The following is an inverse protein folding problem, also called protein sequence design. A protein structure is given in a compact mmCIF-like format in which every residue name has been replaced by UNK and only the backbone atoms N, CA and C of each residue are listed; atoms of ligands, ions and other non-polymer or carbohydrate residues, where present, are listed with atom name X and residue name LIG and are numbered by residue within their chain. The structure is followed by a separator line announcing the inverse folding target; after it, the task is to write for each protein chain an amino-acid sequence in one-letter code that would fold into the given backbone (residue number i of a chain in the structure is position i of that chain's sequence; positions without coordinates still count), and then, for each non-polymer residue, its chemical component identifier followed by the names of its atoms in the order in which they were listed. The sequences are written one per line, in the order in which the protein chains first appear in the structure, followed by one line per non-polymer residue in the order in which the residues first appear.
data_IF_547552735598
#
_entry.id   IF_547552735598
#
_cell.length_a   1.000
_cell.length_b   1.000
_cell.length_c   1.000
_cell.angle_alpha   90.00
_cell.angle_beta   90.00
_cell.angle_gamma   90.00
#
_symmetry.space_group_name_H-M   'P 1'
#
loop_
_entity.id
_entity.type
_entity.pdbx_description
1 polymer ?
#
# COMPACT_ATOMS: atom_id res chain seq x y z
N UNK A 1 -6.04 24.89 10.79
CA UNK A 1 -6.02 23.64 10.52
C UNK A 1 -5.27 23.31 9.49
N UNK A 2 -4.12 22.16 9.86
CA UNK A 2 -3.22 21.50 8.47
C UNK A 2 -4.32 21.31 7.22
N UNK A 3 -3.75 21.17 6.09
CA UNK A 3 -4.63 20.62 5.10
C UNK A 3 -4.51 19.39 4.95
N UNK A 4 -5.51 18.68 4.83
CA UNK A 4 -5.11 17.20 4.82
C UNK A 4 -5.41 16.28 3.33
N UNK A 5 -4.65 15.47 3.30
CA UNK A 5 -4.31 14.79 1.97
C UNK A 5 -4.51 13.24 2.60
N UNK A 6 -5.50 12.27 1.55
CA UNK A 6 -5.69 11.13 1.26
C UNK A 6 -5.12 10.76 0.01
N UNK A 7 -3.84 9.15 0.19
CA UNK A 7 -3.18 8.67 -0.72
C UNK A 7 -3.98 7.25 -0.67
N UNK A 8 -4.63 6.67 -1.71
CA UNK A 8 -5.39 5.68 -1.56
C UNK A 8 -4.48 4.33 -2.61
N UNK A 9 -3.96 3.04 -2.32
CA UNK A 9 -3.59 2.10 -2.88
C UNK A 9 -4.47 1.46 -3.88
N UNK A 10 -4.42 2.06 -5.13
CA UNK A 10 -6.00 1.05 -5.93
C UNK A 10 -5.69 -0.17 -6.04
N UNK A 11 -4.85 -0.85 -6.47
CA UNK A 11 -4.59 -2.31 -7.01
C UNK A 11 -4.82 -2.79 -5.62
N UNK A 12 -4.48 -2.60 -4.51
CA UNK A 12 -4.58 -3.07 -2.98
C UNK A 12 -6.20 -2.74 -2.29
N UNK A 13 -6.74 -2.29 -2.48
CA UNK A 13 -8.03 -1.85 -2.22
C UNK A 13 -9.05 -2.81 -3.02
N UNK A 14 -9.15 -2.62 -4.31
CA UNK A 14 -9.74 -3.22 -5.41
C UNK A 14 -9.47 -4.50 -5.26
N UNK A 15 -8.33 -5.23 -4.95
CA UNK A 15 -8.12 -6.98 -4.27
C UNK A 15 -8.85 -7.09 -3.22
N UNK A 16 -8.39 -6.27 -2.57
CA UNK A 16 -9.74 -6.35 -1.13
C UNK A 16 -11.28 -6.41 -0.78
N UNK A 17 -11.55 -5.59 -1.78
CA UNK A 17 -12.82 -5.66 -2.05
C UNK A 17 -13.78 -7.05 -2.96
N UNK A 18 -12.89 -7.02 -4.21
CA UNK A 18 -12.40 -8.52 -4.71
C UNK A 18 -12.94 -9.60 -3.87
N UNK A 19 -12.67 -9.91 -2.95
CA UNK A 19 -12.56 -10.81 -2.21
C UNK A 19 -13.23 -10.75 -0.98
N UNK A 20 -13.49 -9.44 -0.46
CA UNK A 20 -14.59 -9.24 0.33
C UNK A 20 -16.04 -8.66 0.21
N UNK A 21 -16.31 -8.42 -1.14
CA UNK A 21 -17.58 -8.38 -1.43
C UNK A 21 -18.15 -9.64 -2.09
N UNK A 22 -19.60 -10.09 -1.93
CA UNK A 22 -20.13 -11.21 -2.92
C UNK A 22 -19.76 -11.05 -4.31
N UNK A 23 -19.98 -11.90 -5.24
CA UNK A 23 -19.36 -11.45 -6.63
C UNK A 23 -21.01 -10.94 -6.90
N UNK A 24 -20.96 -9.94 -7.66
CA UNK A 24 -21.54 -9.01 -8.37
C UNK A 24 -21.10 -8.74 -10.26
N UNK A 25 -22.03 -8.92 -10.57
CA UNK A 25 -22.14 -8.57 -12.34
C UNK A 25 -22.97 -7.60 -12.93
N UNK A 26 -23.00 -6.97 -14.12
CA UNK A 26 -24.24 -6.67 -14.68
C UNK A 26 -24.58 -7.01 -15.40
N UNK A 27 -25.55 -6.68 -16.39
CA UNK A 27 -26.54 -7.80 -17.47
C UNK A 27 -25.75 -7.91 -18.40
N UNK A 28 -24.15 -7.19 -19.00
CA UNK A 28 -23.51 -7.81 -20.13
C UNK A 28 -22.03 -8.62 -19.53
N UNK A 29 -22.54 -9.33 -17.64
CA UNK A 29 -21.36 -10.37 -17.54
C UNK A 29 -20.19 -9.78 -16.96
N UNK A 30 -19.67 -8.50 -16.87
CA UNK A 30 -18.75 -7.27 -15.76
C UNK A 30 -19.00 -7.91 -14.59
N UNK A 31 -17.96 -8.31 -13.94
CA UNK A 31 -17.75 -8.37 -12.75
C UNK A 31 -17.68 -6.84 -11.78
N UNK A 32 -18.17 -6.51 -10.85
CA UNK A 32 -18.66 -5.17 -10.19
C UNK A 32 -18.39 -5.11 -8.69
N UNK A 33 -18.12 -6.65 -8.31
CA UNK A 33 -17.73 -6.70 -6.84
C UNK A 33 -16.95 -5.53 -6.17
N UNK A 34 -15.45 -5.77 -6.40
CA UNK A 34 -14.54 -5.04 -6.45
C UNK A 34 -14.67 -3.42 -6.38
N UNK A 35 -14.99 -2.77 -7.72
CA UNK A 35 -15.21 -1.75 -8.31
C UNK A 35 -16.25 -0.97 -6.76
N UNK A 36 -17.54 -1.72 -6.22
CA UNK A 36 -18.45 -1.41 -5.89
C UNK A 36 -17.64 -1.42 -4.28
N UNK A 37 -16.76 -2.34 -3.47
CA UNK A 37 -16.35 -2.34 -2.68
C UNK A 37 -15.26 -0.69 -2.54
N UNK A 38 -14.34 -0.52 -3.71
CA UNK A 38 -13.62 0.70 -3.53
C UNK A 38 -14.50 1.82 -3.69
N UNK A 39 -15.69 1.67 -3.93
CA UNK A 39 -16.70 3.40 -4.06
C UNK A 39 -17.01 3.37 -2.43
N UNK A 40 -17.65 2.08 -2.33
CA UNK A 40 -17.97 2.30 -0.69
C UNK A 40 -17.02 2.57 0.53
N UNK A 41 -15.93 2.27 0.31
CA UNK A 41 -14.68 2.68 1.62
C UNK A 41 -14.02 4.15 0.73
N UNK A 42 -14.39 4.80 -0.51
CA UNK A 42 -13.87 5.97 -0.60
C UNK A 42 -14.64 6.86 -0.38
N UNK A 43 -16.61 6.86 -0.39
CA UNK A 43 -17.30 7.23 0.40
C UNK A 43 -17.17 7.68 1.36
N UNK A 44 -16.59 6.57 2.60
CA UNK A 44 -16.62 6.42 3.72
C UNK A 44 -15.75 7.25 4.31
N UNK A 45 -14.50 7.11 3.59
CA UNK A 45 -13.05 8.00 3.92
C UNK A 45 -13.48 9.85 3.56
N UNK A 46 -14.16 9.92 2.08
CA UNK A 46 -14.46 11.18 1.88
C UNK A 46 -15.44 11.66 3.03
N UNK A 47 -16.51 11.17 3.79
CA UNK A 47 -17.38 11.53 4.59
C UNK A 47 -16.62 11.84 6.28
N UNK A 48 -15.64 10.60 6.59
CA UNK A 48 -15.21 10.88 7.41
C UNK A 48 -13.43 11.75 7.72
N UNK A 49 -12.51 11.91 6.78
CA UNK A 49 -11.56 12.62 6.84
C UNK A 49 -11.43 13.89 6.03
N UNK A 50 -12.42 13.96 5.27
CA UNK A 50 -13.02 15.53 4.51
C UNK A 50 -11.61 16.03 3.85
N UNK A 51 -11.02 15.01 3.46
CA UNK A 51 -9.74 15.44 2.66
C UNK A 51 -9.56 16.89 1.67
N UNK A 52 -8.61 17.78 1.97
CA UNK A 52 -8.38 18.65 0.88
C UNK A 52 -7.71 18.00 -0.57
N UNK A 53 -7.09 17.21 -0.20
CA UNK A 53 -6.68 16.71 -1.29
C UNK A 53 -6.76 14.90 -1.69
N UNK A 54 -7.23 14.32 -2.67
CA UNK A 54 -7.07 13.06 -2.70
C UNK A 54 -6.40 12.83 -4.35
N UNK A 55 -6.01 11.56 -4.23
CA UNK A 55 -5.70 10.68 -5.16
C UNK A 55 -5.35 9.18 -5.10
N UNK A 56 -5.24 8.39 -6.26
CA UNK A 56 -5.76 6.56 -6.16
C UNK A 56 -4.59 6.46 -7.05
N UNK A 57 -3.17 5.75 -5.87
CA UNK A 57 -1.99 5.16 -7.42
C UNK A 57 -2.44 3.59 -7.48
N UNK A 58 -1.56 3.21 -8.90
CA UNK A 58 -1.94 2.36 -9.18
C UNK A 58 -0.48 1.57 -9.70
N UNK A 59 -0.20 0.57 -9.58
CA UNK A 59 0.67 0.08 -10.90
C UNK A 59 0.51 -0.26 -12.16
N UNK A 60 1.85 0.00 -12.78
CA UNK A 60 1.54 -0.23 -14.39
C UNK A 60 2.35 -1.59 -14.38
N UNK A 61 2.04 -2.01 -15.80
CA UNK A 61 2.25 -3.22 -16.03
C UNK A 61 3.64 -3.34 -16.89
N UNK A 62 4.56 -2.86 -15.85
CA UNK A 62 6.10 -2.22 -16.21
C UNK A 62 7.17 -3.15 -15.14
N UNK A 63 8.37 -3.44 -15.89
CA UNK A 63 9.07 -3.82 -14.92
C UNK A 63 9.55 -2.69 -13.98
N UNK A 64 9.99 -2.81 -12.72
CA UNK A 64 10.53 -1.89 -11.78
C UNK A 64 12.20 -2.06 -11.87
N UNK A 65 12.90 -1.00 -10.99
CA UNK A 65 14.02 -1.21 -10.24
C UNK A 65 14.55 -2.37 -9.86
N UNK A 66 13.62 -2.74 -8.78
CA UNK A 66 13.59 -3.68 -8.15
C UNK A 66 13.71 -5.36 -8.76
N UNK A 67 13.34 -5.43 -10.05
CA UNK A 67 13.04 -6.54 -11.20
C UNK A 67 14.64 -6.05 -12.16
N UNK A 68 15.02 -5.28 -11.93
CA UNK A 68 16.32 -5.10 -12.68
C UNK A 68 17.57 -5.78 -11.11
N UNK A 69 17.52 -5.16 -10.67
CA UNK A 69 17.97 -5.34 -9.08
C UNK A 69 17.81 -7.07 -8.71
N UNK A 70 16.99 -7.60 -8.82
CA UNK A 70 17.01 -8.76 -8.54
C UNK A 70 15.65 -9.47 -9.06
N UNK A 71 15.43 -10.27 -10.30
CA UNK A 71 14.89 -10.42 -11.43
C UNK A 71 13.93 -11.41 -10.81
N UNK A 72 13.98 -12.42 -9.95
CA UNK A 72 12.90 -13.07 -8.95
C UNK A 72 11.80 -12.74 -7.66
N UNK A 73 12.31 -11.11 -7.84
CA UNK A 73 11.30 -10.04 -7.42
C UNK A 73 9.97 -10.40 -8.09
N UNK A 74 9.13 -10.74 -7.03
CA UNK A 74 7.78 -11.15 -7.34
C UNK A 74 7.11 -12.55 -8.40
N UNK A 75 8.25 -12.69 -8.54
CA UNK A 75 8.31 -13.67 -9.44
C UNK A 75 7.34 -15.31 -9.37
N UNK A 76 7.04 -15.23 -7.75
CA UNK A 76 6.18 -16.39 -7.04
C UNK A 76 4.72 -15.71 -7.03
N UNK A 77 4.26 -14.63 -7.60
CA UNK A 77 2.89 -13.93 -7.51
C UNK A 77 2.42 -14.84 -8.68
N UNK A 78 0.71 -15.10 -8.32
CA UNK A 78 0.22 -15.88 -9.40
C UNK A 78 -0.45 -14.41 -9.67
N UNK A 79 -1.08 -14.37 -10.81
CA UNK A 79 -1.42 -13.70 -11.59
C UNK A 79 -3.01 -13.25 -10.86
N UNK A 80 -3.30 -11.97 -11.15
CA UNK A 80 -4.50 -11.69 -11.25
C UNK A 80 -5.16 -12.47 -11.86
N UNK A 81 -6.80 -13.14 -11.16
CA UNK A 81 -8.03 -13.41 -11.82
C UNK A 81 -8.45 -12.59 -13.01
N UNK A 82 -9.12 -13.35 -13.98
CA UNK A 82 -9.68 -12.64 -15.04
C UNK A 82 -10.85 -11.33 -14.57
N UNK A 83 -11.87 -11.90 -14.06
CA UNK A 83 -12.85 -11.15 -13.26
C UNK A 83 -12.42 -9.85 -12.23
N UNK A 84 -11.28 -9.86 -12.08
CA UNK A 84 -10.64 -8.73 -10.95
C UNK A 84 -10.01 -8.23 -12.26
N UNK A 85 -8.86 -8.57 -13.00
CA UNK A 85 -8.06 -7.85 -13.72
C UNK A 85 -9.15 -7.02 -14.53
N UNK A 86 -10.29 -7.18 -15.39
CA UNK A 86 -11.29 -6.34 -16.27
C UNK A 86 -11.80 -5.41 -15.32
N UNK A 87 -11.80 -5.22 -14.15
CA UNK A 87 -13.02 -3.90 -13.05
C UNK A 87 -11.42 -3.39 -12.88
N UNK A 88 -10.52 -3.57 -13.20
CA UNK A 88 -9.14 -2.81 -12.68
C UNK A 88 -9.74 -1.36 -14.71
N UNK A 89 -9.63 -1.03 -14.79
CA UNK A 89 -9.58 -0.31 -16.08
C UNK A 89 -11.19 0.64 -15.86
N UNK A 90 -12.17 -0.27 -15.53
CA UNK A 90 -13.46 0.65 -15.24
C UNK A 90 -13.18 1.60 -14.01
N UNK A 91 -12.94 0.67 -13.21
CA UNK A 91 -12.49 1.57 -11.74
C UNK A 91 -12.05 2.91 -12.03
N UNK A 92 -11.08 2.86 -12.47
CA UNK A 92 -10.19 4.40 -13.25
C UNK A 92 -10.57 5.14 -14.03
N UNK A 93 -11.80 4.63 -14.68
CA UNK A 93 -12.57 5.47 -15.66
C UNK A 93 -13.61 5.55 -14.70
N UNK A 94 -14.48 5.45 -13.82
CA UNK A 94 -15.53 5.35 -12.55
C UNK A 94 -14.57 7.02 -11.76
N UNK A 95 -13.16 6.73 -11.41
CA UNK A 95 -12.28 7.53 -10.49
C UNK A 95 -12.56 8.98 -11.15
N UNK A 96 -11.75 8.69 -12.63
CA UNK A 96 -11.60 10.15 -13.24
C UNK A 96 -12.94 10.70 -13.87
N UNK A 97 -14.35 9.92 -13.90
CA UNK A 97 -15.52 10.72 -14.08
C UNK A 97 -15.88 11.28 -12.64
N UNK A 98 -15.43 10.97 -11.39
CA UNK A 98 -15.76 11.32 -10.08
C UNK A 98 -14.30 12.73 -9.94
N UNK A 99 -13.73 12.98 -10.87
CA UNK A 99 -12.72 13.73 -10.59
C UNK A 99 -11.75 13.47 -9.86
N UNK A 100 -11.47 12.06 -9.58
CA UNK A 100 -10.39 11.55 -8.26
C UNK A 100 -9.18 11.83 -9.59
N UNK A 101 -8.12 12.56 -8.84
CA UNK A 101 -6.85 11.75 -9.63
C UNK A 101 -6.21 10.73 -9.72
N UNK A 102 -5.70 10.25 -10.72
CA UNK A 102 -5.09 8.74 -11.03
C UNK A 102 -3.29 9.31 -11.35
N UNK A 103 -2.62 8.32 -10.15
CA UNK A 103 -1.07 8.28 -10.51
C UNK A 103 -0.51 7.47 -10.34
N UNK A 104 0.10 7.37 -11.47
CA UNK A 104 1.15 6.46 -12.22
C UNK A 104 2.26 6.44 -12.98
N UNK A 105 3.16 5.64 -12.85
CA UNK A 105 4.62 5.97 -13.20
C UNK A 105 5.33 4.60 -13.78
N UNK A 106 5.64 4.36 -14.99
CA UNK A 106 6.81 3.23 -15.23
C UNK A 106 7.66 3.33 -14.48
N UNK A 107 8.41 2.07 -14.19
CA UNK A 107 9.98 1.78 -13.27
C UNK A 107 9.28 1.90 -11.69
N UNK A 108 8.73 2.35 -11.62
CA UNK A 108 7.82 2.50 -9.95
C UNK A 108 6.68 1.82 -9.79
N UNK A 109 6.36 1.00 -8.33
CA UNK A 109 5.23 0.75 -7.98
C UNK A 109 4.30 2.15 -7.50
N UNK A 110 3.37 1.32 -7.57
CA UNK A 110 2.31 2.49 -6.42
C UNK A 110 2.28 2.44 -4.99
N UNK A 111 3.20 1.87 -4.48
CA UNK A 111 3.72 2.41 -2.78
C UNK A 111 4.58 3.09 -2.93
N UNK A 112 6.07 3.41 -4.10
CA UNK A 112 6.79 4.16 -3.79
C UNK A 112 5.95 5.60 -4.56
N UNK A 113 5.05 5.84 -5.42
CA UNK A 113 4.24 7.10 -5.85
C UNK A 113 3.30 7.34 -4.45
N UNK A 114 2.84 6.12 -3.07
CA UNK A 114 2.48 6.66 -1.94
C UNK A 114 3.54 7.54 -1.26
N UNK A 115 4.47 6.50 -1.41
CA UNK A 115 5.86 7.09 0.04
C UNK A 115 6.14 8.44 -0.36
N UNK A 116 6.30 8.92 -1.71
CA UNK A 116 6.67 10.30 -2.46
C UNK A 116 5.94 10.92 -2.09
N UNK A 117 4.69 10.83 -2.47
CA UNK A 117 3.62 12.05 -2.28
C UNK A 117 3.77 12.32 -0.76
N UNK A 118 3.39 11.22 0.06
CA UNK A 118 3.16 11.45 1.67
C UNK A 118 4.83 12.16 2.44
N UNK A 119 5.63 11.74 2.03
CA UNK A 119 6.72 12.52 2.21
C UNK A 119 6.87 13.57 2.03
N UNK A 120 6.39 14.45 0.51
CA UNK A 120 6.28 15.67 0.26
C UNK A 120 5.12 16.51 0.79
N UNK A 121 4.28 16.06 1.10
CA UNK A 121 3.30 16.35 1.90
C UNK A 121 3.48 16.70 3.07
N UNK A 122 3.49 15.76 4.13
CA UNK A 122 4.35 15.50 5.51
C UNK A 122 5.53 17.45 5.16
N UNK A 123 6.29 17.37 4.41
CA UNK A 123 7.36 18.10 3.93
C UNK A 123 6.50 19.74 3.66
N UNK A 124 5.31 19.91 3.87
CA UNK A 124 4.43 20.69 3.63
C UNK A 124 3.41 21.15 4.67
N UNK A 125 3.70 20.50 5.84
CA UNK A 125 3.24 20.43 6.99
C UNK A 125 1.22 20.23 6.50
N UNK A 126 1.36 19.04 5.95
CA UNK A 126 -0.36 18.38 5.77
C UNK A 126 -0.05 17.09 6.60
N UNK A 127 -1.46 17.01 7.12
CA UNK A 127 -1.95 15.71 7.60
C UNK A 127 -2.37 14.75 6.66
N UNK A 128 -0.82 13.40 6.56
CA UNK A 128 -1.32 12.34 5.35
C UNK A 128 -1.77 11.31 5.83
N UNK A 129 -3.04 10.66 5.38
CA UNK A 129 -3.96 9.27 5.35
C UNK A 129 -3.19 8.40 4.13
N UNK A 130 -2.40 7.59 4.45
CA UNK A 130 -2.31 6.42 2.96
C UNK A 130 -3.36 5.24 3.78
N UNK A 131 -4.42 4.92 2.53
CA UNK A 131 -4.84 3.86 2.61
C UNK A 131 -4.55 2.43 1.89
N UNK A 132 -4.26 1.80 2.36
CA UNK A 132 -3.69 0.55 2.13
C UNK A 132 -3.83 -1.16 2.51
N UNK A 133 -3.98 -2.32 1.89
CA UNK A 133 -4.13 -3.26 2.23
C UNK A 133 -2.59 -3.63 2.56
N UNK A 134 -1.77 -3.17 2.34
CA UNK A 134 -0.17 -3.33 2.48
C UNK A 134 0.36 -3.07 3.62
N UNK A 135 1.07 -3.93 4.39
CA UNK A 135 1.56 -3.78 5.31
C UNK A 135 2.83 -3.37 5.73
N UNK A 136 3.39 -3.50 3.89
CA UNK A 136 5.10 -2.47 3.71
C UNK A 136 5.04 -0.93 4.08
N UNK A 137 3.65 -0.57 3.81
CA UNK A 137 3.71 1.19 4.02
C UNK A 137 3.52 1.76 5.30
N UNK A 138 3.28 0.36 6.34
CA UNK A 138 3.80 0.48 7.79
C UNK A 138 5.26 1.34 8.11
N UNK A 139 5.95 1.31 7.23
CA UNK A 139 7.61 1.77 7.29
C UNK A 139 7.37 2.97 6.77
N UNK A 140 6.46 3.66 6.39
CA UNK A 140 6.44 5.58 5.80
C UNK A 140 5.77 6.01 7.06
N UNK A 141 5.14 5.47 8.06
CA UNK A 141 4.28 6.21 8.90
C UNK A 141 5.29 6.88 10.27
N UNK A 142 4.95 8.19 10.22
CA UNK A 142 5.44 9.27 11.29
C UNK A 142 4.42 9.93 11.88
N UNK A 143 4.68 11.19 12.57
CA UNK A 143 4.11 11.70 13.42
C UNK A 143 3.04 12.38 12.52
N UNK A 144 2.81 12.52 11.30
CA UNK A 144 1.87 12.85 10.33
C UNK A 144 1.41 12.29 9.07
N UNK A 145 2.02 11.25 9.09
CA UNK A 145 1.74 10.20 7.87
C UNK A 145 0.95 8.80 9.02
N UNK A 146 0.02 8.81 8.61
CA UNK A 146 -0.88 7.66 9.65
C UNK A 146 -1.22 6.72 7.91
N UNK A 147 -1.47 5.65 8.13
CA UNK A 147 -1.69 4.42 7.55
C UNK A 147 -2.98 3.59 8.37
N UNK A 148 -4.09 3.75 7.51
CA UNK A 148 -5.42 2.79 7.42
C UNK A 148 -5.19 1.41 6.66
N UNK A 149 -5.77 0.42 7.04
CA UNK A 149 -6.08 -1.05 6.27
C UNK A 149 -7.61 -1.11 6.66
N UNK A 150 -8.11 -1.20 5.61
CA UNK A 150 -9.29 -1.44 5.32
C UNK A 150 -9.27 -3.23 5.40
N UNK A 151 -10.15 -3.81 6.46
CA UNK A 151 -10.64 -5.35 6.24
C UNK A 151 -11.93 -5.78 6.46
N UNK A 152 -12.15 -6.32 5.20
CA UNK A 152 -13.66 -6.45 4.63
C UNK A 152 -14.08 -8.24 5.06
N UNK A 153 -14.78 -8.00 5.95
CA UNK A 153 -15.18 -9.19 6.32
C UNK A 153 -16.53 -9.50 6.22
N UNK A 154 -17.55 -10.13 5.09
CA UNK A 154 -19.06 -10.40 5.16
C UNK A 154 -19.70 -9.38 4.59
N UNK A 155 -19.00 -8.44 3.94
CA UNK A 155 -19.48 -6.98 3.75
C UNK A 155 -19.30 -5.98 4.57
N UNK A 156 -18.98 -6.08 5.59
CA UNK A 156 -18.81 -5.04 6.59
C UNK A 156 -17.23 -5.03 6.49
N UNK A 157 -16.84 -3.51 6.32
CA UNK A 157 -15.29 -2.79 6.15
C UNK A 157 -15.33 -2.24 7.59
N UNK A 158 -14.55 -3.02 8.36
CA UNK A 158 -13.45 -2.52 9.37
C UNK A 158 -12.00 -1.65 8.55
N UNK A 159 -11.46 -0.72 9.67
CA UNK A 159 -10.58 0.18 9.44
C UNK A 159 -9.68 -0.23 11.02
N UNK A 160 -8.55 -0.74 10.64
CA UNK A 160 -7.61 -0.85 11.31
C UNK A 160 -6.71 0.75 11.10
N UNK A 161 -6.00 1.99 12.07
CA UNK A 161 -5.71 2.97 11.88
C UNK A 161 -4.35 2.63 12.47
N UNK A 162 -3.08 2.96 12.09
CA UNK A 162 -1.88 2.63 12.42
C UNK A 162 -1.36 4.10 12.52
N UNK A 163 -0.92 4.93 13.74
CA UNK A 163 0.09 5.93 13.91
C UNK A 163 1.51 5.04 14.81
N UNK A 164 2.61 5.75 15.28
CA UNK A 164 3.75 5.23 15.31
C UNK A 164 3.69 4.36 16.70
N UNK A 165 2.91 4.82 17.29
CA UNK A 165 2.33 3.71 18.78
C UNK A 165 2.05 2.43 18.04
N UNK A 166 1.30 2.20 17.23
CA UNK A 166 -0.10 0.74 17.34
C UNK A 166 0.99 0.20 16.34
N UNK A 167 2.24 1.00 15.77
CA UNK A 167 3.54 -0.33 15.02
C UNK A 167 4.26 -0.56 16.01
N UNK A 168 4.35 0.17 16.64
CA UNK A 168 5.54 -0.15 18.40
C UNK A 168 4.53 -1.26 18.88
N UNK A 169 3.40 -0.96 19.04
CA UNK A 169 2.50 -1.68 20.32
C UNK A 169 2.51 -3.24 19.27
N UNK A 170 2.13 -3.27 18.27
CA UNK A 170 2.17 -4.58 17.46
C UNK A 170 3.27 -5.52 16.77
N UNK A 171 4.60 -5.03 16.66
CA UNK A 171 5.66 -5.14 16.04
C UNK A 171 6.73 -5.35 16.94
N UNK A 172 6.83 -4.59 18.02
CA UNK A 172 7.92 -4.42 18.93
C UNK A 172 8.91 -3.28 18.17
N UNK A 173 8.66 -2.56 17.01
CA UNK A 173 9.58 -1.86 16.18
C UNK A 173 8.77 -0.61 16.00
N UNK A 174 9.73 -0.17 16.02
CA UNK A 174 9.49 1.42 15.13
C UNK A 174 8.84 1.54 13.46
N UNK A 175 8.39 2.35 12.69
CA UNK A 175 7.96 2.12 11.45
C UNK A 175 9.21 2.40 10.52
N UNK A 176 10.34 2.45 10.55
CA UNK A 176 11.23 2.67 9.93
C UNK A 176 11.77 0.79 9.79
N UNK A 177 12.04 0.42 10.85
CA UNK A 177 12.61 -0.84 11.42
C UNK A 177 11.71 -2.28 10.31
N UNK A 178 10.63 -1.44 9.93
CA UNK A 178 9.60 -2.86 9.25
C UNK A 178 10.21 -3.25 7.72
N UNK A 179 11.40 -2.33 7.26
CA UNK A 179 11.94 -2.21 6.42
C UNK A 179 13.45 -3.23 6.91
N UNK A 180 13.91 -3.30 7.76
CA UNK A 180 14.92 -3.60 8.63
C UNK A 180 14.07 -5.40 9.01
N UNK A 181 13.34 -5.62 9.57
CA UNK A 181 12.56 -6.72 9.38
C UNK A 181 12.43 -7.31 8.25
N UNK A 182 11.93 -7.10 7.57
CA UNK A 182 12.23 -7.70 6.01
C UNK A 182 13.27 -8.19 5.41
N UNK A 183 14.33 -7.00 5.69
CA UNK A 183 15.71 -7.74 5.33
C UNK A 183 16.39 -8.97 6.07
N UNK A 184 16.19 -8.86 7.31
CA UNK A 184 16.29 -9.88 8.12
C UNK A 184 15.45 -11.16 7.75
N UNK A 185 14.09 -11.75 7.71
CA UNK A 185 13.05 -12.66 7.65
C UNK A 185 13.04 -13.12 6.33
N UNK A 186 13.15 -11.91 4.87
CA UNK A 186 12.35 -12.08 4.17
C UNK A 186 10.90 -11.52 3.98
N UNK A 187 10.50 -11.72 2.72
CA UNK A 187 8.88 -11.42 2.29
C UNK A 187 8.92 -12.92 1.57
N UNK A 188 8.09 -13.59 1.49
CA UNK A 188 7.87 -14.81 0.76
C UNK A 188 6.59 -14.15 -0.33
N UNK A 189 5.64 -13.50 0.22
CA UNK A 189 4.92 -12.93 -1.04
C UNK A 189 5.53 -11.91 -2.00
N UNK A 190 6.51 -11.61 -2.15
CA UNK A 190 7.39 -10.57 -3.04
C UNK A 190 8.36 -11.45 -3.32
N UNK A 191 9.00 -12.43 -2.54
CA UNK A 191 9.86 -13.48 -2.77
C UNK A 191 11.40 -12.48 -2.72
N UNK A 192 11.51 -11.79 -1.66
CA UNK A 192 12.07 -11.48 -0.98
C UNK A 192 12.94 -12.30 -0.09
N UNK A 193 14.28 -12.54 -0.36
CA UNK A 193 14.92 -13.74 0.34
C UNK A 193 15.01 -13.56 1.83
N UNK A 194 15.91 -12.63 2.60
CA UNK A 194 15.93 -12.05 4.07
C UNK A 194 17.20 -13.37 4.02
N UNK A 195 17.62 -13.66 5.34
CA UNK A 195 18.72 -14.18 5.95
C UNK A 195 18.41 -15.74 6.37
N UNK A 196 18.90 -16.64 5.11
CA UNK A 196 18.42 -18.00 5.67
C UNK A 196 18.10 -18.63 7.15
N UNK A 197 16.96 -18.84 8.01
CA UNK A 197 16.70 -19.60 9.02
C UNK A 197 16.66 -18.31 10.27
N UNK A 198 16.56 -17.16 9.74
CA UNK A 198 16.21 -15.93 10.80
C UNK A 198 14.34 -15.50 10.09
N UNK A 199 14.07 -15.95 11.07
CA UNK A 199 12.34 -15.84 11.12
C UNK A 199 12.29 -14.36 12.06
N UNK A 200 10.82 -13.93 12.14
CA UNK A 200 10.05 -13.00 12.48
C UNK A 200 10.27 -12.71 13.99
N UNK A 201 10.75 -13.82 15.14
CA UNK A 201 10.59 -12.94 16.74
C UNK A 201 12.22 -13.35 16.17
N UNK A 202 13.16 -13.40 15.55
CA UNK A 202 14.58 -13.86 16.22
C UNK A 202 15.18 -12.35 15.50
N UNK A 203 14.12 -12.02 14.00
CA UNK A 203 14.90 -10.49 13.77
C UNK A 203 14.06 -9.30 14.45
N UNK A 204 13.01 -9.65 15.00
CA UNK A 204 12.91 -8.79 16.22
C UNK A 204 13.34 -8.41 17.27
N UNK A 205 13.99 -9.47 17.41
CA UNK A 205 15.00 -9.18 18.83
C UNK A 205 16.00 -8.62 18.58
N UNK A 206 16.60 -8.99 17.26
CA UNK A 206 18.04 -8.45 16.68
C UNK A 206 17.90 -6.97 16.73
N UNK A 207 16.68 -6.48 16.02
CA UNK A 207 16.39 -4.85 15.42
C UNK A 207 16.16 -4.21 17.01
N UNK A 208 15.53 -4.95 17.99
CA UNK A 208 15.42 -3.99 19.55
C UNK A 208 16.44 -3.78 19.83
N UNK A 209 17.70 -4.82 19.51
CA UNK A 209 19.05 -4.30 20.36
C UNK A 209 19.61 -3.92 19.75
N UNK A 210 19.57 -3.91 18.36
CA UNK A 210 20.79 -3.18 17.56
C UNK A 210 20.44 -1.98 16.21
N UNK A 211 19.17 -1.90 16.09
CA UNK A 211 18.30 -0.90 15.41
C UNK A 211 18.37 -1.48 14.10
N UNK A 212 19.31 -1.57 13.40
CA UNK A 212 19.60 -2.01 12.07
C UNK A 212 20.15 -3.10 11.69
N UNK A 213 20.65 -3.41 10.41
CA UNK A 213 21.47 -4.56 10.04
C UNK A 213 22.30 -4.09 9.79
N UNK A 214 22.67 -3.51 9.52
CA UNK A 214 24.17 -2.97 9.88
C UNK A 214 24.87 -2.94 11.09
N UNK A 215 24.51 -2.28 11.83
CA UNK A 215 24.74 -2.35 13.26
C UNK A 215 24.59 -3.81 13.97
N UNK A 216 23.86 -4.75 13.73
CA UNK A 216 23.34 -6.03 14.20
C UNK A 216 24.60 -6.65 13.11
N UNK A 217 25.20 -6.21 12.06
CA UNK A 217 26.61 -6.82 11.58
C UNK A 217 27.94 -6.91 11.90
N UNK A 218 27.63 -5.25 12.86
CA UNK A 218 28.98 -4.70 13.59
C UNK A 218 29.19 -5.31 14.51
N UNK A 219 28.61 -5.98 15.15
CA UNK A 219 28.03 -6.50 16.70
C UNK A 219 27.78 -8.32 16.56
N UNK A 220 28.30 -9.13 15.77
CA UNK A 220 27.68 -10.38 15.68
C UNK A 220 28.08 -10.83 17.07
N UNK A 221 28.59 -11.11 17.31
CA UNK A 221 29.47 -11.67 18.86
C UNK A 221 28.59 -11.75 20.15
N UNK A 222 27.55 -10.70 19.89
CA UNK A 222 25.95 -10.41 20.82
C UNK A 222 25.07 -11.13 20.11
N UNK A 223 25.01 -11.71 18.58
CA UNK A 223 23.89 -12.08 18.53
C UNK A 223 23.37 -13.68 19.05
N UNK A 224 21.94 -13.76 19.43
CA UNK A 224 21.85 -14.99 19.76
C UNK A 224 20.64 -15.31 18.87
N UNK A 225 20.03 -16.56 18.51
CA UNK A 225 21.37 -17.83 18.88
C UNK A 225 22.33 -17.63 17.81
N UNK A 226 23.10 -18.60 18.40
CA UNK A 226 24.70 -18.85 17.62
C UNK A 226 24.22 -19.07 15.57
N UNK A 227 23.66 -19.91 15.65
CA UNK A 227 22.75 -20.23 14.06
C UNK A 227 22.47 -18.42 13.48
N UNK A 228 21.61 -17.95 14.35
CA UNK A 228 21.57 -16.67 13.32
C UNK A 228 22.53 -15.94 13.45
N UNK A 229 23.28 -15.93 14.17
CA UNK A 229 25.10 -14.79 14.14
C UNK A 229 25.58 -15.51 12.54
N UNK A 230 25.76 -16.91 12.51
CA UNK A 230 26.60 -17.51 11.49
C UNK A 230 25.89 -17.31 10.17
N UNK A 231 24.68 -17.33 10.27
CA UNK A 231 23.62 -17.15 9.06
C UNK A 231 23.65 -15.82 8.27
N UNK A 232 23.71 -14.72 9.74
CA UNK A 232 24.02 -13.09 9.22
C UNK A 232 25.41 -12.54 8.86
N UNK A 233 25.98 -13.67 9.36
CA UNK A 233 27.70 -13.41 8.78
C UNK A 233 28.06 -13.90 7.18
N UNK A 234 27.72 -15.17 7.39
CA UNK A 234 27.80 -15.86 5.84
C UNK A 234 26.15 -15.09 4.57
N UNK A 235 25.60 -14.94 5.22
CA UNK A 235 24.50 -14.31 4.59
C UNK A 235 23.93 -12.44 4.32
N UNK A 236 25.14 -11.75 4.77
CA UNK A 236 25.11 -10.12 4.78
C UNK A 236 24.95 -9.39 3.26
N UNK A 237 25.26 -9.99 2.19
CA UNK A 237 25.12 -9.31 1.21
C UNK A 237 23.55 -9.55 0.91
N UNK A 238 23.07 -10.75 1.04
CA UNK A 238 21.63 -11.02 1.25
C UNK A 238 20.44 -10.22 1.80
N UNK A 239 20.70 -9.73 3.06
CA UNK A 239 20.08 -8.99 3.81
C UNK A 239 20.18 -7.70 3.37
N UNK A 240 21.44 -7.05 2.75
CA UNK A 240 21.06 -5.62 1.90
C UNK A 240 20.77 -5.45 1.09
N UNK A 241 20.60 -6.57 -0.02
CA UNK A 241 19.43 -6.90 -1.29
C UNK A 241 18.50 -6.76 -0.51
N UNK A 242 17.88 -7.84 0.05
CA UNK A 242 16.75 -7.68 1.08
C UNK A 242 16.44 -6.32 0.96
N UNK A 243 16.85 -5.45 1.98
CA UNK A 243 16.64 -4.49 2.62
C UNK A 243 16.29 -3.33 1.60
N UNK A 244 17.41 -2.93 0.45
CA UNK A 244 16.73 -2.52 -1.17
C UNK A 244 15.39 -2.94 -1.58
N UNK A 245 15.05 -4.03 -1.62
CA UNK A 245 14.19 -4.34 -2.23
C UNK A 245 12.54 -4.10 -1.67
N UNK A 246 13.07 -4.56 0.43
CA UNK A 246 11.35 -3.75 0.92
C UNK A 246 11.57 -2.44 0.85
N UNK A 247 12.57 -1.84 0.58
CA UNK A 247 12.34 -0.03 1.02
C UNK A 247 11.75 0.26 -0.52
N UNK A 248 10.35 1.30 0.25
CA UNK A 248 9.84 2.00 -0.76
C UNK A 248 10.88 3.09 -0.74
N UNK A 249 10.61 3.58 -2.27
CA UNK A 249 11.05 4.43 -2.80
C UNK A 249 10.49 5.99 -2.45
N UNK A 250 11.02 7.14 -1.63
CA UNK A 250 10.37 8.13 -1.34
C UNK A 250 10.74 9.13 -2.21
N UNK A 251 11.25 9.39 -3.12
CA UNK A 251 11.79 10.38 -3.77
C UNK A 251 12.02 9.81 -5.18
N UNK A 252 10.81 9.11 -5.29
CA UNK A 252 10.64 9.03 -7.21
C UNK A 252 10.43 10.31 -7.98
N UNK A 253 10.48 10.32 -9.45
CA UNK A 253 10.90 11.45 -10.23
C UNK A 253 9.31 11.60 -10.52
N UNK A 254 8.08 11.43 -9.90
CA UNK A 254 6.76 11.63 -10.31
C UNK A 254 6.57 13.09 -9.76
N UNK A 255 6.31 14.14 -10.79
CA UNK A 255 5.61 15.41 -10.70
C UNK A 255 3.99 15.41 -10.53
N UNK A 256 3.78 15.33 -9.36
CA UNK A 256 2.41 15.60 -8.58
C UNK A 256 1.48 16.78 -9.03
N UNK A 257 0.34 17.16 -9.55
CA UNK A 257 -0.58 17.78 -9.65
C UNK A 257 -1.35 18.14 -9.16
N UNK A 258 -0.55 19.42 -7.85
CA UNK A 258 -1.41 19.50 -6.79
C UNK A 258 -3.10 20.07 -7.01
N UNK A 259 -3.12 20.77 -7.76
CA UNK A 259 -4.53 21.14 -8.46
C UNK A 259 -5.13 20.32 -8.90
N UNK A 260 -5.24 18.94 -10.06
CA UNK A 260 -5.80 18.30 -9.89
C UNK A 260 -6.35 17.10 -8.72
N UNK A 261 -5.30 17.23 -7.39
CA UNK A 261 -5.62 16.65 -6.55
C UNK A 261 -6.28 17.45 -5.74
N UNK A 262 -6.75 18.50 -5.67
CA UNK A 262 -8.07 18.99 -5.07
C UNK A 262 -9.19 17.63 -5.00
N UNK A 263 -9.77 17.76 -3.67
CA UNK A 263 -10.80 17.09 -3.37
C UNK A 263 -12.17 18.13 -3.82
N UNK A 264 -12.93 17.43 -4.99
CA UNK A 264 -14.08 18.08 -5.45
C UNK A 264 -15.43 17.42 -4.97
N UNK A 265 -16.59 18.00 -5.99
CA UNK A 265 -17.57 17.12 -5.93
C UNK A 265 -17.73 15.77 -6.66
N UNK A 266 -17.26 14.50 -6.26
CA UNK A 266 -17.08 13.41 -6.71
C UNK A 266 -17.99 12.89 -7.03
N UNK A 267 -20.21 13.48 -6.63
CA UNK A 267 -21.15 13.39 -7.25
C UNK A 267 -21.25 13.89 -8.51
N UNK A 268 -20.57 13.76 -9.90
CA UNK A 268 -20.56 14.27 -11.10
C UNK A 268 -21.86 13.44 -12.00
N UNK A 269 -22.52 14.07 -12.96
CA UNK A 269 -23.41 13.09 -13.66
C UNK A 269 -22.76 12.12 -14.73
N UNK A 270 -21.48 12.12 -14.94
CA UNK A 270 -20.67 11.13 -15.58
C UNK A 270 -20.60 9.78 -15.02
N UNK A 271 -20.32 10.12 -13.21
CA UNK A 271 -19.62 9.03 -12.40
C UNK A 271 -20.81 8.24 -12.10
N UNK A 272 -22.38 9.07 -12.38
CA UNK A 272 -24.19 8.33 -11.91
C UNK A 272 -24.02 7.60 -13.26
N UNK A 273 -24.00 7.76 -14.39
CA UNK A 273 -24.19 7.47 -15.77
C UNK A 273 -23.25 6.65 -15.66
N UNK A 274 -22.16 6.45 -15.14
CA UNK A 274 -21.28 5.23 -14.99
C UNK A 274 -21.67 3.82 -14.40
N UNK A 275 -22.12 4.36 -12.76
CA UNK A 275 -22.93 3.77 -12.34
C UNK A 275 -24.15 2.84 -12.79
N UNK A 276 -24.95 3.57 -13.06
CA UNK A 276 -25.99 3.05 -13.70
C UNK A 276 -25.47 2.36 -14.98
N UNK A 277 -24.56 2.51 -16.11
CA UNK A 277 -24.29 1.25 -16.88
C UNK A 277 -23.38 0.07 -16.39
N UNK A 278 -23.07 0.11 -14.94
CA UNK A 278 -22.61 -1.17 -14.24
C UNK A 278 -23.64 -1.65 -13.46
N UNK A 279 -24.71 -0.97 -12.69
CA UNK A 279 -26.27 -1.67 -12.62
C UNK A 279 -25.55 -1.27 -10.82
N UNK A 280 -24.85 -0.56 -10.41
CA UNK A 280 -24.61 -0.10 -9.13
C UNK A 280 -25.49 0.86 -8.29
N UNK A 281 -26.39 -0.18 -8.08
CA UNK A 281 -28.08 1.10 -7.74
C UNK A 281 -27.73 1.30 -6.56
N UNK A 282 -26.99 0.87 -5.56
CA UNK A 282 -26.59 1.01 -4.24
C UNK A 282 -25.71 2.34 -3.84
N UNK A 283 -24.73 2.45 -4.85
CA UNK A 283 -23.79 3.52 -5.43
C UNK A 283 -24.90 4.96 -6.00
N UNK A 284 -25.52 4.84 -6.74
CA UNK A 284 -26.62 5.26 -7.25
C UNK A 284 -27.24 6.51 -6.23
N UNK A 285 -28.17 5.68 -5.08
CA UNK A 285 -28.33 6.33 -4.71
C UNK A 285 -27.68 7.04 -3.64
N UNK A 286 -26.39 7.02 -3.33
CA UNK A 286 -25.61 8.15 -2.92
C UNK A 286 -25.17 9.63 -3.38
N UNK A 287 -25.55 9.46 -4.69
CA UNK A 287 -25.72 10.50 -5.62
C UNK A 287 -26.97 11.72 -5.22
N UNK A 288 -27.80 10.94 -5.23
CA UNK A 288 -29.53 11.68 -4.21
C UNK A 288 -28.88 12.63 -3.29
#
# INVERSE_FOLDING_TARGET
MSEKIVLIDGHSIINRAFYGVPNLTNKDGLHTNGIFGVVIILFKILEEEKPDYLTVAFDVHHPTFRHEMFKEYKGTRKGMPQELHEQVPVLKELLTAMGIQIMELPGYEADDLLGTVANRSEAKGMDVLVVSGDRDLLQIVTDHIRVCIPKTKRGTTEYEMYYTKDVQEKYGLLPKQIIELKALMGDSSDNIPGVPGIGEKTATAILQQFENVENAHVHLDEIKPKRAKENLEAHYDMAIMSKKLATIEIKAPYEYDWESARTGNVFTKEAYELCQKLELKKLMAKFD
#
